data_IF_072316382391
#
_entry.id   IF_072316382391
#
_cell.length_a   1.000
_cell.length_b   1.000
_cell.length_c   1.000
_cell.angle_alpha   90.00
_cell.angle_beta   90.00
_cell.angle_gamma   90.00
#
_symmetry.space_group_name_H-M   'P 1'
#
loop_
_entity.id
_entity.type
_entity.pdbx_description
1 polymer ?
#
# COMPACT_ATOMS: atom_id res chain seq x y z
N UNK A 1 19.75 7.00 -5.42
CA UNK A 1 20.84 7.09 -7.27
C UNK A 1 20.11 7.83 -8.56
N UNK A 2 21.23 8.26 -9.25
CA UNK A 2 20.22 9.02 -9.86
C UNK A 2 20.18 8.80 -11.59
N UNK A 3 20.51 7.24 -11.99
CA UNK A 3 21.02 7.05 -12.57
C UNK A 3 19.91 5.58 -13.15
N UNK A 4 19.33 5.02 -14.03
CA UNK A 4 18.72 3.94 -14.55
C UNK A 4 19.90 2.41 -15.06
N UNK A 5 19.27 1.34 -13.86
CA UNK A 5 20.62 0.44 -14.49
C UNK A 5 20.14 -0.46 -13.81
N UNK A 6 20.56 -1.51 -13.84
CA UNK A 6 21.02 -2.80 -12.37
C UNK A 6 21.97 -2.50 -11.84
N UNK A 7 21.51 -2.28 -10.67
CA UNK A 7 22.22 -2.01 -9.26
C UNK A 7 22.85 -3.69 -9.00
N UNK A 8 24.16 -4.23 -8.69
CA UNK A 8 24.75 -5.02 -8.24
C UNK A 8 25.65 -4.62 -6.81
N UNK A 9 25.76 -5.74 -5.60
CA UNK A 9 26.32 -5.39 -4.30
C UNK A 9 27.51 -5.35 -4.74
N UNK A 10 28.44 -4.23 -4.53
CA UNK A 10 29.76 -4.38 -4.84
C UNK A 10 30.78 -4.95 -3.94
N UNK A 11 30.34 -4.89 -2.81
CA UNK A 11 31.00 -6.21 -1.82
C UNK A 11 29.66 -6.73 -1.00
N UNK A 12 30.25 -7.77 -0.97
CA UNK A 12 29.21 -8.99 -0.26
C UNK A 12 29.83 -9.07 1.26
N UNK A 13 28.83 -8.37 2.64
CA UNK A 13 29.37 -8.25 3.66
C UNK A 13 29.21 -9.33 4.33
N UNK A 14 29.94 -10.64 4.68
CA UNK A 14 29.56 -11.77 5.60
C UNK A 14 29.32 -11.44 7.06
N UNK A 15 28.34 -10.77 7.40
CA UNK A 15 27.95 -10.22 8.99
C UNK A 15 27.97 -11.93 9.42
N UNK A 16 28.66 -11.40 10.59
CA UNK A 16 27.78 -12.87 11.91
C UNK A 16 26.35 -13.19 11.85
N UNK A 17 25.86 -14.33 12.31
CA UNK A 17 24.62 -14.69 12.24
C UNK A 17 23.83 -13.61 13.23
N UNK A 18 24.23 -13.42 13.93
CA UNK A 18 23.98 -12.77 15.20
C UNK A 18 23.61 -11.16 14.90
N UNK A 19 24.48 -10.58 13.87
CA UNK A 19 24.50 -9.14 13.12
C UNK A 19 23.88 -9.50 11.98
N UNK A 20 23.57 -10.35 11.46
CA UNK A 20 22.76 -10.51 10.37
C UNK A 20 21.14 -10.60 10.75
N UNK A 21 20.74 -11.37 12.00
CA UNK A 21 19.44 -11.79 12.34
C UNK A 21 19.15 -10.27 13.02
N UNK A 22 20.04 -9.46 13.58
CA UNK A 22 19.38 -7.88 14.03
C UNK A 22 19.30 -7.02 12.78
N UNK A 23 19.84 -6.88 11.80
CA UNK A 23 19.95 -6.14 10.41
C UNK A 23 18.54 -6.84 10.26
N UNK A 24 18.42 -7.73 9.73
CA UNK A 24 17.02 -8.27 8.91
C UNK A 24 15.37 -8.00 10.16
N UNK A 25 15.83 -8.06 11.36
CA UNK A 25 14.75 -7.10 12.55
C UNK A 25 14.76 -6.02 12.14
N UNK A 26 15.85 -5.00 12.25
CA UNK A 26 15.45 -3.73 11.95
C UNK A 26 15.17 -3.28 11.01
N UNK A 27 14.82 -4.28 9.61
CA UNK A 27 14.89 -3.97 8.16
C UNK A 27 12.96 -4.36 8.60
N UNK A 28 12.44 -5.11 9.51
CA UNK A 28 11.09 -5.13 9.62
C UNK A 28 10.27 -4.51 10.40
N UNK A 29 11.41 -3.31 11.25
CA UNK A 29 11.05 -2.50 11.96
C UNK A 29 10.84 -1.10 11.31
N UNK A 30 11.45 -1.14 10.42
CA UNK A 30 11.44 0.26 9.77
C UNK A 30 10.86 0.32 8.44
N UNK A 31 10.52 -0.76 8.00
CA UNK A 31 9.48 -1.23 7.03
C UNK A 31 7.56 -1.65 7.41
N UNK A 32 7.83 -2.25 8.18
CA UNK A 32 6.52 -2.20 8.90
C UNK A 32 5.68 -1.19 10.50
N UNK A 33 6.64 -1.31 11.04
CA UNK A 33 6.84 -0.65 12.04
C UNK A 33 6.37 -1.52 13.39
N UNK A 34 5.13 -2.24 12.95
CA UNK A 34 4.65 -3.41 14.04
C UNK A 34 5.34 -4.93 13.00
N UNK A 35 5.96 -5.68 13.53
CA UNK A 35 6.36 -6.81 13.06
C UNK A 35 4.97 -7.83 13.44
N UNK A 36 4.42 -8.79 12.66
CA UNK A 36 3.56 -9.51 12.33
C UNK A 36 4.11 -10.60 11.86
N UNK A 37 3.39 -12.02 11.94
CA UNK A 37 3.24 -13.46 11.27
C UNK A 37 2.92 -13.22 9.86
N UNK A 38 1.88 -12.72 9.32
CA UNK A 38 1.89 -12.15 7.88
C UNK A 38 3.07 -11.46 7.49
N UNK A 39 3.63 -10.29 8.19
CA UNK A 39 4.81 -9.89 7.47
C UNK A 39 6.01 -10.39 7.50
N UNK A 40 6.21 -11.24 8.35
CA UNK A 40 7.61 -12.05 8.07
C UNK A 40 7.65 -13.29 6.92
N UNK A 41 6.49 -13.72 7.13
CA UNK A 41 5.74 -15.05 5.86
C UNK A 41 6.01 -14.72 4.66
N UNK A 42 5.68 -13.08 4.15
CA UNK A 42 5.87 -12.58 2.97
C UNK A 42 6.98 -11.92 2.30
N UNK A 43 7.87 -11.82 3.63
CA UNK A 43 9.25 -11.56 3.21
C UNK A 43 10.11 -12.90 2.96
N UNK A 44 9.92 -13.87 3.14
CA UNK A 44 10.20 -14.98 2.69
C UNK A 44 11.70 -15.82 3.22
N UNK A 45 11.12 -15.57 4.54
CA UNK A 45 12.65 -15.43 5.71
C UNK A 45 12.54 -16.86 6.11
N UNK A 46 14.54 -17.68 5.98
CA UNK A 46 14.48 -19.44 6.10
C UNK A 46 14.38 -19.38 7.54
N UNK A 47 13.52 -20.63 7.33
CA UNK A 47 12.87 -20.99 8.85
C UNK A 47 11.80 -20.12 9.23
N UNK A 48 11.46 -19.80 8.13
CA UNK A 48 9.48 -18.93 8.80
C UNK A 48 9.29 -18.16 10.12
N UNK A 49 8.68 -17.99 10.55
CA UNK A 49 8.15 -17.42 11.64
C UNK A 49 8.44 -17.82 12.82
N UNK A 50 8.88 -19.04 13.06
CA UNK A 50 9.21 -19.48 14.51
C UNK A 50 10.40 -19.32 14.24
N UNK A 51 11.41 -18.98 13.85
CA UNK A 51 13.05 -18.74 13.14
C UNK A 51 13.16 -16.80 14.06
N UNK A 52 12.40 -16.71 13.36
CA UNK A 52 11.98 -15.06 13.87
C UNK A 52 11.10 -14.50 15.31
N UNK A 53 10.52 -15.69 15.26
CA UNK A 53 10.00 -15.08 16.83
C UNK A 53 11.20 -15.63 17.79
N UNK A 54 11.57 -16.71 17.35
CA UNK A 54 12.97 -16.51 19.11
C UNK A 54 13.83 -15.27 19.02
N UNK A 55 14.36 -14.74 17.87
CA UNK A 55 15.07 -13.19 17.95
C UNK A 55 14.15 -12.02 18.40
N UNK A 56 12.89 -12.23 18.05
CA UNK A 56 11.78 -11.25 18.63
C UNK A 56 11.52 -11.30 20.13
N UNK A 57 11.33 -12.43 20.54
CA UNK A 57 11.14 -12.63 22.30
C UNK A 57 12.49 -12.65 22.68
N UNK A 58 13.45 -12.39 22.42
CA UNK A 58 14.80 -12.01 22.87
C UNK A 58 15.19 -10.69 23.07
N UNK A 59 14.82 -9.92 22.00
CA UNK A 59 14.70 -8.56 21.91
C UNK A 59 13.78 -8.19 22.69
N UNK A 60 12.56 -8.60 22.74
CA UNK A 60 11.38 -7.95 23.86
C UNK A 60 12.19 -8.07 25.73
N UNK A 61 12.44 -9.29 25.37
CA UNK A 61 13.47 -9.49 26.76
C UNK A 61 14.51 -9.07 27.70
N UNK A 62 15.56 -8.55 26.29
CA UNK A 62 16.21 -7.18 26.76
C UNK A 62 15.54 -5.97 26.34
N UNK A 63 14.41 -6.07 26.42
CA UNK A 63 13.56 -4.71 26.71
C UNK A 63 13.79 -3.58 25.19
N UNK A 64 14.23 -3.96 24.16
CA UNK A 64 14.23 -3.38 23.05
C UNK A 64 13.40 -3.43 22.02
N UNK A 65 12.04 -4.30 22.02
CA UNK A 65 10.63 -4.74 21.77
C UNK A 65 10.01 -4.30 22.74
N UNK A 66 8.51 -4.08 22.44
CA UNK A 66 7.77 -4.29 23.07
C UNK A 66 6.64 -5.47 22.11
N UNK A 67 6.03 -6.73 23.35
CA UNK A 67 5.11 -7.28 22.38
C UNK A 67 4.04 -6.99 22.96
N UNK A 68 2.85 -7.00 22.23
CA UNK A 68 1.35 -6.49 22.92
C UNK A 68 0.28 -7.03 20.76
N UNK A 69 -0.69 -7.07 21.09
CA UNK A 69 -1.87 -6.99 20.49
C UNK A 69 -1.94 -5.17 19.85
N UNK A 70 -1.61 -4.92 18.67
CA UNK A 70 -1.41 -3.63 18.21
C UNK A 70 -2.47 -3.27 17.10
N UNK A 71 -2.75 -3.80 16.39
CA UNK A 71 -3.24 -3.59 14.99
C UNK A 71 -4.07 -5.03 14.69
N UNK A 72 -5.48 -4.53 14.75
CA UNK A 72 -6.74 -5.57 14.62
C UNK A 72 -6.18 -6.47 13.43
N UNK A 73 -6.38 -7.80 13.58
CA UNK A 73 -6.46 -9.09 12.82
C UNK A 73 -5.24 -9.37 12.01
N UNK A 74 -4.25 -8.95 12.60
CA UNK A 74 -2.97 -9.76 12.50
C UNK A 74 -2.10 -10.45 13.05
N UNK A 75 -3.43 -10.80 14.29
CA UNK A 75 -3.21 -11.86 14.83
C UNK A 75 -2.26 -11.36 16.24
N UNK A 76 -2.05 -12.49 17.38
CA UNK A 76 -1.36 -12.25 18.53
C UNK A 76 -0.09 -11.87 18.83
N UNK A 77 0.49 -12.21 17.66
CA UNK A 77 1.89 -12.53 18.05
C UNK A 77 2.56 -10.81 17.82
N UNK A 78 2.50 -9.66 17.62
CA UNK A 78 3.15 -8.66 16.99
C UNK A 78 4.29 -8.45 18.20
N UNK A 79 4.98 -7.37 17.39
CA UNK A 79 6.26 -6.90 18.10
C UNK A 79 6.51 -5.41 16.93
N UNK A 80 6.79 -4.39 18.56
CA UNK A 80 7.48 -2.89 18.13
C UNK A 80 8.19 -2.69 18.93
N UNK A 81 9.00 -0.90 18.56
CA UNK A 81 9.51 -0.38 19.24
C UNK A 81 8.29 0.90 19.70
N UNK A 82 9.22 1.18 21.49
CA UNK A 82 7.95 1.32 22.39
C UNK A 82 8.03 3.34 21.72
N UNK A 83 8.60 3.49 20.94
CA UNK A 83 8.32 5.05 20.25
C UNK A 83 7.39 4.65 18.97
N UNK A 84 7.43 3.79 18.29
CA UNK A 84 5.92 3.18 17.26
C UNK A 84 5.24 2.76 18.05
N UNK A 85 4.84 2.19 19.21
CA UNK A 85 3.84 2.17 19.92
C UNK A 85 3.25 3.62 20.66
N UNK A 86 4.05 4.20 20.62
CA UNK A 86 3.60 5.54 21.34
C UNK A 86 3.32 6.73 19.92
N UNK A 87 3.54 6.19 18.47
CA UNK A 87 3.29 6.87 17.43
C UNK A 87 1.62 6.25 17.34
N UNK A 88 1.62 4.79 17.52
CA UNK A 88 0.20 4.35 17.35
C UNK A 88 -0.81 5.01 17.77
N UNK A 89 -0.71 5.18 19.44
CA UNK A 89 -1.57 5.64 20.12
C UNK A 89 -2.13 7.13 19.79
N UNK A 90 -1.15 7.90 18.61
CA UNK A 90 -1.62 9.05 18.06
C UNK A 90 -3.01 9.37 16.86
N UNK A 91 -3.18 8.01 16.36
CA UNK A 91 -4.44 7.25 15.69
C UNK A 91 -5.31 7.19 16.13
N UNK A 92 -6.30 7.97 15.98
CA UNK A 92 -7.29 8.26 16.42
C UNK A 92 -8.74 7.12 15.54
N UNK A 93 -8.36 6.41 15.50
CA UNK A 93 -9.01 5.02 14.67
C UNK A 93 -9.83 5.38 15.20
N UNK A 94 -11.56 5.21 14.85
CA UNK A 94 -12.76 5.38 15.84
C UNK A 94 -13.92 4.87 14.32
N UNK A 95 -14.26 3.87 14.40
CA UNK A 95 -15.30 3.99 13.63
C UNK A 95 -16.91 4.50 13.83
N UNK A 96 -16.50 5.45 14.86
CA UNK A 96 -17.52 6.42 14.81
C UNK A 96 -17.03 7.76 14.83
N UNK A 97 -16.13 7.96 14.34
CA UNK A 97 -15.49 9.26 13.96
C UNK A 97 -15.24 9.45 12.14
N UNK A 98 -16.16 10.04 11.78
CA UNK A 98 -16.32 11.23 10.76
C UNK A 98 -16.24 10.39 9.24
N UNK A 99 -15.67 10.65 8.36
CA UNK A 99 -15.78 10.13 6.97
C UNK A 99 -15.05 9.32 6.55
N UNK A 100 -13.66 9.50 7.14
CA UNK A 100 -12.39 8.73 6.86
C UNK A 100 -12.19 7.58 8.27
N UNK A 101 -11.42 6.28 8.29
CA UNK A 101 -11.97 5.60 8.99
C UNK A 101 -10.20 6.42 10.14
N UNK A 102 -9.52 7.01 9.30
CA UNK A 102 -8.44 8.08 10.60
C UNK A 102 -8.72 8.86 10.98
N UNK A 103 -10.01 9.94 10.38
CA UNK A 103 -10.51 10.93 11.45
C UNK A 103 -10.28 11.86 10.53
N UNK A 104 -9.12 11.28 9.29
CA UNK A 104 -8.48 12.44 8.72
C UNK A 104 -9.89 13.52 7.50
N UNK A 105 -9.54 14.75 8.01
CA UNK A 105 -10.81 15.53 6.80
C UNK A 105 -10.10 15.60 5.52
N UNK A 106 -9.02 15.59 5.19
CA UNK A 106 -8.40 15.98 3.81
C UNK A 106 -7.44 14.62 3.93
N UNK A 107 -8.11 13.39 3.27
CA UNK A 107 -6.86 12.21 3.45
C UNK A 107 -5.84 12.65 2.34
N UNK A 108 -4.57 12.04 2.28
CA UNK A 108 -3.41 12.24 1.40
C UNK A 108 -3.32 11.16 1.19
N UNK A 109 -3.49 10.65 -0.59
CA UNK A 109 -3.62 9.87 -1.61
C UNK A 109 -2.19 9.42 -2.00
N UNK A 110 -1.70 8.33 -2.29
CA UNK A 110 -0.66 7.66 -2.47
C UNK A 110 -0.77 6.69 -3.30
N UNK A 111 -0.04 6.98 -4.62
CA UNK A 111 0.17 6.17 -5.59
C UNK A 111 1.52 5.32 -5.71
N UNK A 112 1.37 4.11 -5.34
CA UNK A 112 2.68 2.91 -4.96
C UNK A 112 2.57 1.95 -6.12
N UNK A 113 3.66 1.15 -6.32
CA UNK A 113 3.80 0.28 -7.01
C UNK A 113 2.74 -0.75 -6.22
N UNK A 114 2.42 -1.85 -6.62
CA UNK A 114 1.64 -2.79 -6.48
C UNK A 114 2.41 -3.87 -5.55
N UNK A 115 4.08 -3.79 -6.16
CA UNK A 115 5.05 -4.74 -4.78
C UNK A 115 5.72 -3.63 -4.68
N UNK A 116 5.34 -2.62 -4.14
CA UNK A 116 5.99 -1.75 -3.43
C UNK A 116 5.88 -2.31 -1.96
N UNK A 117 6.96 -2.32 -0.91
CA UNK A 117 7.02 -2.59 -0.10
C UNK A 117 6.55 -1.93 1.01
N UNK A 118 5.88 -0.78 0.61
CA UNK A 118 4.84 0.11 1.72
C UNK A 118 3.31 -0.26 1.32
N UNK A 119 3.06 -0.88 0.06
CA UNK A 119 2.00 -1.10 0.02
C UNK A 119 1.38 -2.57 1.31
N UNK A 120 0.55 -2.65 1.83
CA UNK A 120 0.42 -3.65 3.05
C UNK A 120 -0.52 -4.83 2.01
N UNK A 121 -1.31 -4.31 1.25
CA UNK A 121 -2.38 -4.88 0.50
C UNK A 121 -1.51 -5.93 -0.14
N UNK A 122 -2.51 -7.37 -0.60
CA UNK A 122 -2.44 -8.51 -1.12
C UNK A 122 -1.17 -9.14 -0.42
N UNK A 123 -0.35 -8.96 1.14
CA UNK A 123 0.50 -9.18 1.41
C UNK A 123 0.11 -9.26 2.83
N UNK A 124 0.07 -8.61 3.62
CA UNK A 124 -0.07 -8.44 5.41
C UNK A 124 -1.87 -8.65 5.34
N UNK A 125 -2.02 -7.56 4.75
CA UNK A 125 -3.89 -7.29 4.64
C UNK A 125 -3.91 -7.85 3.27
N UNK A 126 -5.20 -8.92 3.25
CA UNK A 126 -5.93 -8.97 2.35
C UNK A 126 -6.46 -8.00 1.32
N UNK A 127 -7.01 -7.83 0.45
CA UNK A 127 -7.38 -6.87 -0.74
C UNK A 127 -8.80 -7.08 -0.42
N UNK A 128 -9.25 -5.73 -0.72
CA UNK A 128 -10.56 -5.33 -0.32
C UNK A 128 -11.62 -6.08 -1.28
N UNK A 129 -12.94 -6.74 -0.37
CA UNK A 129 -13.76 -7.13 -1.58
C UNK A 129 -14.13 -6.62 -2.95
N UNK A 130 -14.02 -7.38 -4.02
CA UNK A 130 -14.70 -6.94 -5.04
C UNK A 130 -15.83 -7.82 -5.80
N UNK A 131 -16.84 -7.65 -6.26
CA UNK A 131 -17.58 -8.43 -6.42
C UNK A 131 -16.97 -9.56 -8.28
N UNK A 132 -16.13 -8.49 -8.89
CA UNK A 132 -15.81 -8.99 -10.40
C UNK A 132 -13.40 -9.09 -10.20
N UNK A 133 -13.79 -8.38 -9.42
CA UNK A 133 -11.95 -7.59 -9.44
C UNK A 133 -11.19 -8.76 -8.58
N UNK A 134 -10.29 -9.03 -9.55
CA UNK A 134 -9.23 -10.15 -8.48
C UNK A 134 -7.77 -9.35 -8.52
N UNK A 135 -7.46 -8.40 -7.71
CA UNK A 135 -6.28 -7.82 -7.26
C UNK A 135 -5.17 -8.90 -6.91
N UNK A 136 -3.65 -8.22 -7.31
CA UNK A 136 -2.77 -9.32 -7.84
C UNK A 136 -1.27 -8.13 -7.40
N UNK A 137 -0.36 -8.36 -6.40
CA UNK A 137 0.69 -7.70 -6.24
C UNK A 137 1.65 -8.19 -7.79
N UNK A 138 1.08 -7.53 -8.73
CA UNK A 138 2.06 -7.91 -9.97
C UNK A 138 3.05 -7.06 -10.62
N UNK A 139 4.00 -7.46 -11.15
CA UNK A 139 4.96 -6.33 -11.63
C UNK A 139 4.42 -4.98 -12.88
N UNK A 140 4.29 -3.94 -12.54
CA UNK A 140 3.62 -2.90 -13.02
C UNK A 140 2.06 -2.50 -12.80
N UNK A 141 1.61 -3.49 -11.97
CA UNK A 141 0.15 -2.91 -11.86
C UNK A 141 0.47 -1.96 -10.23
N UNK A 142 -0.21 -1.06 -9.98
CA UNK A 142 -0.67 0.05 -9.12
C UNK A 142 -1.55 0.11 -8.11
N UNK A 143 -1.57 0.84 -7.36
CA UNK A 143 -2.27 0.83 -6.02
C UNK A 143 -2.67 2.36 -5.78
N UNK A 144 -3.41 2.61 -5.59
CA UNK A 144 -4.22 4.10 -4.65
C UNK A 144 -4.71 3.59 -3.36
N UNK A 145 -3.66 4.30 -2.73
CA UNK A 145 -3.76 4.12 -1.07
C UNK A 145 -4.50 5.23 -0.66
N UNK A 146 -5.14 6.08 0.38
CA UNK A 146 -5.06 7.02 1.49
C UNK A 146 -5.23 6.87 2.71
N UNK A 147 -4.74 7.72 3.37
CA UNK A 147 -4.53 6.98 4.94
C UNK A 147 -4.53 5.49 4.85
N UNK A 148 -3.78 4.87 4.66
CA UNK A 148 -3.92 3.58 5.17
C UNK A 148 -5.31 2.66 4.45
N UNK A 149 -6.23 3.19 3.68
CA UNK A 149 -7.03 2.56 2.69
C UNK A 149 -7.20 2.61 1.47
N UNK A 150 -7.43 1.81 1.40
CA UNK A 150 -6.94 0.95 -0.28
C UNK A 150 -8.25 1.44 -1.16
N UNK A 151 -8.02 3.05 -2.09
CA UNK A 151 -9.52 3.17 -3.09
C UNK A 151 -9.31 2.04 -4.42
N UNK A 152 -8.10 2.29 -4.84
CA UNK A 152 -8.49 1.08 -6.27
C UNK A 152 -6.82 0.69 -6.44
N UNK A 153 -7.08 -0.28 -7.54
CA UNK A 153 -6.18 -1.26 -7.78
C UNK A 153 -5.92 -0.67 -9.32
N UNK A 154 -4.76 -0.47 -9.86
CA UNK A 154 -4.67 -0.78 -11.69
C UNK A 154 -4.06 -2.00 -11.69
N UNK A 155 -4.19 -2.31 -12.74
CA UNK A 155 -3.30 -4.15 -13.49
C UNK A 155 -2.43 -3.49 -14.38
N UNK A 156 -1.39 -4.23 -14.51
CA UNK A 156 -0.24 -3.81 -15.54
C UNK A 156 -0.62 -3.46 -16.68
N UNK A 157 -0.07 -2.15 -16.83
CA UNK A 157 -0.15 -0.57 -17.81
C UNK A 157 -1.75 -0.15 -17.64
N UNK A 158 -2.30 0.03 -16.64
CA UNK A 158 -3.21 0.83 -16.15
C UNK A 158 -4.53 0.82 -16.83
N UNK A 159 -5.14 -0.08 -17.92
CA UNK A 159 -6.01 -0.44 -18.39
C UNK A 159 -7.44 -0.45 -17.99
N UNK A 160 -6.83 -1.67 -16.61
CA UNK A 160 -8.65 -1.70 -15.89
C UNK A 160 -8.60 -1.01 -14.29
N UNK A 161 -9.32 -0.17 -13.99
CA UNK A 161 -9.33 0.14 -12.70
C UNK A 161 -10.01 -0.72 -12.32
N UNK A 162 -10.08 -0.89 -10.73
CA UNK A 162 -10.86 -1.30 -9.63
C UNK A 162 -11.05 -0.34 -8.71
N UNK A 163 -12.23 0.59 -8.35
CA UNK A 163 -12.61 0.70 -7.10
C UNK A 163 -13.48 -0.23 -6.38
N UNK A 164 -12.25 0.40 -4.87
CA UNK A 164 -12.90 -0.30 -4.00
C UNK A 164 -14.02 0.55 -2.68
N UNK A 165 -14.95 -0.90 -2.25
CA UNK A 165 -15.70 -0.28 -1.15
C UNK A 165 -16.45 1.10 -1.31
N UNK A 166 -16.16 1.98 -0.75
CA UNK A 166 -17.03 3.50 -0.67
C UNK A 166 -15.87 4.42 -2.06
N UNK A 167 -15.24 3.98 -1.99
CA UNK A 167 -14.14 4.54 -3.31
C UNK A 167 -15.37 4.74 -4.81
N UNK A 168 -16.17 4.63 -5.15
CA UNK A 168 -17.06 4.55 -5.91
C UNK A 168 -17.85 5.60 -5.73
N UNK A 169 -18.01 6.27 -4.54
CA UNK A 169 -18.86 7.88 -4.52
C UNK A 169 -17.67 8.87 -5.22
N UNK A 170 -18.28 9.96 -5.71
CA UNK A 170 -17.46 11.38 -6.26
C UNK A 170 -16.53 11.10 -5.72
N UNK A 171 -16.37 11.72 -4.35
CA UNK A 171 -15.12 12.39 -3.61
C UNK A 171 -14.11 12.03 -3.87
N UNK A 172 -14.88 10.15 -3.73
CA UNK A 172 -13.22 9.45 -3.40
C UNK A 172 -12.78 9.33 -5.05
N UNK A 173 -13.53 8.60 -5.54
CA UNK A 173 -13.24 8.52 -6.90
C UNK A 173 -11.97 9.92 -7.80
N UNK A 174 -12.55 10.58 -7.24
CA UNK A 174 -11.80 12.55 -7.56
C UNK A 174 -10.65 11.92 -6.66
N UNK A 175 -10.53 11.50 -5.47
CA UNK A 175 -9.20 11.57 -4.54
C UNK A 175 -8.05 10.31 -5.41
N UNK A 176 -8.58 9.34 -6.40
CA UNK A 176 -7.93 8.55 -6.74
C UNK A 176 -7.86 9.29 -8.25
N UNK A 177 -7.88 10.39 -8.97
CA UNK A 177 -7.78 10.59 -10.55
C UNK A 177 -6.69 11.49 -10.07
N UNK A 178 -7.04 12.12 -8.86
CA UNK A 178 -6.06 13.58 -8.62
C UNK A 178 -4.63 12.54 -8.11
N UNK A 179 -4.62 11.83 -7.31
CA UNK A 179 -3.29 11.21 -7.10
C UNK A 179 -2.89 10.23 -8.49
N UNK A 180 -3.55 9.97 -9.55
CA UNK A 180 -2.81 9.46 -10.40
C UNK A 180 -2.21 10.72 -11.44
N UNK A 181 -2.90 11.82 -11.41
CA UNK A 181 -2.61 12.75 -12.31
C UNK A 181 -1.32 13.43 -11.50
N UNK A 182 -1.26 13.41 -10.18
CA UNK A 182 -0.18 13.88 -9.90
C UNK A 182 1.11 13.22 -9.92
N UNK A 183 0.73 11.78 -9.55
CA UNK A 183 1.84 11.43 -9.81
C UNK A 183 2.08 10.94 -11.36
N UNK A 184 1.69 11.56 -12.63
CA UNK A 184 1.57 11.20 -13.56
C UNK A 184 2.70 12.70 -14.09
N UNK A 185 2.18 13.78 -13.54
CA UNK A 185 2.67 15.09 -13.24
C UNK A 185 4.59 14.98 -12.88
N UNK A 186 4.72 14.36 -11.69
CA UNK A 186 5.75 14.21 -10.95
C UNK A 186 6.60 13.59 -11.81
N UNK A 187 6.13 13.23 -13.10
CA UNK A 187 7.28 11.92 -14.21
C UNK A 187 7.51 11.07 -13.06
N UNK A 188 6.83 9.90 -12.13
CA UNK A 188 6.87 8.84 -11.58
C UNK A 188 5.90 7.74 -12.03
N UNK A 189 5.29 8.14 -13.12
CA UNK A 189 4.37 7.01 -13.92
C UNK A 189 4.23 7.75 -15.27
N UNK A 190 4.07 6.85 -16.36
CA UNK A 190 3.54 7.74 -17.31
C UNK A 190 1.92 7.71 -17.77
N UNK A 191 1.11 8.78 -18.73
CA UNK A 191 0.24 9.06 -18.63
C UNK A 191 -0.73 7.57 -18.65
N UNK A 192 -2.00 7.13 -18.11
CA UNK A 192 -2.77 6.05 -18.65
C UNK A 192 -4.07 6.28 -19.44
N UNK A 193 -4.50 5.07 -19.80
CA UNK A 193 -5.56 4.85 -20.55
C UNK A 193 -6.34 3.64 -20.33
N UNK A 194 -7.46 3.99 -19.15
CA UNK A 194 -8.49 3.41 -18.61
C UNK A 194 -9.66 2.97 -19.69
N UNK A 195 -9.74 1.28 -19.99
CA UNK A 195 -10.65 0.91 -20.88
C UNK A 195 -11.55 0.35 -20.07
N UNK A 196 -11.33 -0.23 -18.70
CA UNK A 196 -12.52 -0.83 -18.06
C UNK A 196 -12.11 -0.30 -16.37
N UNK A 197 -13.23 0.33 -16.20
CA UNK A 197 -13.77 0.30 -14.40
C UNK A 197 -14.63 -0.76 -14.04
N UNK A 198 -13.87 -1.16 -12.80
CA UNK A 198 -15.22 -2.28 -12.30
C UNK A 198 -15.71 -3.19 -12.87
N UNK A 199 -14.80 -3.95 -13.96
CA UNK A 199 -15.36 -5.35 -14.98
C UNK A 199 -16.37 -4.17 -16.05
N UNK A 200 -16.18 -2.82 -16.73
CA UNK A 200 -17.40 -2.52 -17.55
C UNK A 200 -16.56 -1.74 -18.49
N UNK A 201 -17.07 -1.72 -19.60
CA UNK A 201 -16.63 -0.48 -20.31
C UNK A 201 -16.66 0.75 -19.55
N UNK A 202 -16.16 1.95 -20.07
CA UNK A 202 -16.34 3.21 -20.11
C UNK A 202 -17.89 3.97 -20.51
N UNK A 203 -18.68 4.60 -20.24
CA UNK A 203 -20.12 4.79 -20.87
C UNK A 203 -21.12 3.83 -20.57
N UNK A 204 -20.86 2.67 -19.98
CA UNK A 204 -21.87 1.70 -19.31
C UNK A 204 -21.94 1.78 -18.24
N UNK A 205 -21.34 2.78 -17.33
CA UNK A 205 -21.57 2.68 -15.75
C UNK A 205 -21.78 3.96 -15.19
N UNK A 206 -21.75 4.21 -14.13
CA UNK A 206 -22.01 5.43 -12.83
C UNK A 206 -20.64 6.63 -12.72
N UNK A 207 -19.40 5.67 -12.85
CA UNK A 207 -18.47 5.85 -12.57
C UNK A 207 -17.82 6.92 -13.13
N UNK A 208 -17.97 6.78 -14.79
CA UNK A 208 -17.21 7.78 -15.66
C UNK A 208 -17.49 9.23 -15.00
N UNK A 209 -18.74 9.78 -14.71
CA UNK A 209 -18.75 10.86 -14.29
C UNK A 209 -18.25 11.46 -13.30
N UNK A 210 -18.18 11.05 -12.72
CA UNK A 210 -16.71 11.14 -11.58
C UNK A 210 -15.84 11.60 -11.85
N UNK A 211 -15.08 10.37 -12.54
CA UNK A 211 -13.52 10.32 -13.19
C UNK A 211 -13.29 11.52 -13.33
N UNK A 212 -14.19 12.08 -14.84
CA UNK A 212 -14.49 13.29 -15.29
C UNK A 212 -14.45 14.42 -14.95
N UNK A 213 -15.42 14.74 -13.99
CA UNK A 213 -15.55 15.44 -12.50
C UNK A 213 -14.41 15.82 -12.12
N UNK A 214 -13.92 15.13 -12.21
CA UNK A 214 -12.37 15.06 -11.29
C UNK A 214 -11.22 15.48 -12.25
N UNK A 215 -11.45 15.76 -13.68
CA UNK A 215 -10.35 16.22 -14.56
C UNK A 215 -10.05 14.63 -15.39
N UNK A 216 -10.05 13.70 -15.43
CA UNK A 216 -9.81 12.34 -16.35
C UNK A 216 -10.59 13.03 -17.82
N UNK A 217 -10.25 12.29 -18.92
CA UNK A 217 -11.11 13.01 -19.81
C UNK A 217 -11.35 11.63 -20.86
N UNK A 218 -12.30 11.62 -21.41
CA UNK A 218 -12.90 11.03 -22.71
C UNK A 218 -12.23 10.49 -23.64
N UNK A 219 -11.99 9.47 -24.09
CA UNK A 219 -11.21 9.28 -25.34
C UNK A 219 -11.88 8.04 -26.38
N UNK A 220 -11.63 7.92 -27.36
CA UNK A 220 -12.15 6.84 -28.32
C UNK A 220 -12.39 5.42 -27.50
N UNK A 221 -11.35 5.35 -27.36
CA UNK A 221 -10.58 4.53 -26.54
C UNK A 221 -11.00 4.14 -25.09
N UNK A 222 -11.44 4.71 -24.25
CA UNK A 222 -11.59 4.89 -22.73
C UNK A 222 -11.21 6.56 -22.46
N UNK A 223 -10.90 6.34 -21.01
CA UNK A 223 -10.56 7.26 -20.05
C UNK A 223 -9.12 8.02 -19.82
N UNK A 224 -8.74 9.07 -20.43
CA UNK A 224 -7.21 9.26 -20.17
C UNK A 224 -7.23 10.05 -18.96
N UNK A 225 -5.74 9.26 -18.23
CA UNK A 225 -5.18 10.49 -16.64
C UNK A 225 -3.70 10.52 -17.44
N UNK A 226 -3.91 11.63 -17.37
CA UNK A 226 -2.36 12.67 -17.91
C UNK A 226 -2.77 13.73 -16.52
N UNK A 227 -1.35 14.47 -16.96
CA UNK A 227 -1.06 15.77 -16.11
C UNK A 227 -1.75 16.73 -16.04
N UNK A 228 -2.10 17.19 -15.00
CA UNK A 228 -3.47 18.28 -14.91
C UNK A 228 -3.17 19.41 -16.05
N UNK A 229 -3.49 20.49 -15.98
CA UNK A 229 -3.12 21.48 -17.55
C UNK A 229 -2.63 22.75 -16.39
N UNK A 230 -1.99 23.09 -16.80
CA UNK A 230 -1.71 24.50 -15.86
C UNK A 230 -2.64 25.53 -16.38
#
# INVERSE_FOLDING_TARGET
>A
PSATGRWYRVRDPQPSPADAALALASSWLARFGVITRGGVLADGVPGGFAAAYRLLAQLESAGKLIRGYLVEGLGGAQFSTQETVGELRGFADSPDQGEWPSGATHPAPLVLAALDPANPYGSVLPWPDHPTARPSRSAGAIVVLADGVCLAHLTRGGRVLTLFGDARSEDRAALVVRALQGAVAEGRMSRLRIEEIDGARPGAGGLEAALLAAGARLTPKGIAIEAPRA
#
